data_IF_435149886394
#
_entry.id   IF_435149886394
#
_cell.length_a   1.000
_cell.length_b   1.000
_cell.length_c   1.000
_cell.angle_alpha   90.00
_cell.angle_beta   90.00
_cell.angle_gamma   90.00
#
_symmetry.space_group_name_H-M   'P 1'
#
loop_
_entity.id
_entity.type
_entity.pdbx_description
1 polymer ?
#
# COMPACT_ATOMS: atom_id res chain seq x y z
N UNK A 1 -7.83 6.89 -18.76
CA UNK A 1 -6.23 6.78 -19.28
C UNK A 1 -5.44 6.40 -17.63
N UNK A 2 -5.97 5.14 -16.99
CA UNK A 2 -5.50 4.92 -15.56
C UNK A 2 -4.40 4.29 -14.97
N UNK A 3 -3.73 3.31 -16.20
CA UNK A 3 -2.66 2.92 -16.28
C UNK A 3 -1.74 3.77 -16.58
N UNK A 4 -1.86 4.67 -17.38
CA UNK A 4 -0.50 5.65 -17.48
C UNK A 4 -0.38 6.49 -16.64
N UNK A 5 -1.88 6.55 -15.73
CA UNK A 5 -1.61 7.57 -14.29
C UNK A 5 -0.57 6.63 -13.76
N UNK A 6 -1.13 5.46 -13.53
CA UNK A 6 -0.23 4.62 -12.42
C UNK A 6 1.29 4.57 -13.23
N UNK A 7 1.54 4.13 -13.78
CA UNK A 7 2.88 4.83 -14.18
C UNK A 7 3.75 5.67 -14.29
N UNK A 8 3.04 6.41 -14.61
CA UNK A 8 3.20 8.02 -14.08
C UNK A 8 3.90 8.60 -12.46
N UNK A 9 2.65 7.90 -11.90
CA UNK A 9 2.93 7.88 -10.58
C UNK A 9 4.27 7.03 -9.81
N UNK A 10 4.56 5.97 -9.93
CA UNK A 10 5.39 5.16 -10.23
C UNK A 10 6.67 5.93 -10.61
N UNK A 11 6.93 6.37 -11.70
CA UNK A 11 7.90 7.08 -12.34
C UNK A 11 8.38 8.54 -11.39
N UNK A 12 7.51 9.41 -11.07
CA UNK A 12 7.60 10.61 -10.12
C UNK A 12 8.12 10.18 -8.97
N UNK A 13 7.68 9.03 -8.04
CA UNK A 13 7.97 8.20 -6.88
C UNK A 13 9.66 7.90 -6.68
N UNK A 14 9.81 7.13 -7.72
CA UNK A 14 11.03 6.53 -8.36
C UNK A 14 12.01 7.62 -8.05
N UNK A 15 11.94 8.60 -8.78
CA UNK A 15 12.66 9.38 -8.86
C UNK A 15 13.47 10.58 -7.79
N UNK A 16 11.78 10.94 -6.95
CA UNK A 16 11.94 11.41 -5.48
C UNK A 16 12.60 10.30 -4.85
N UNK A 17 12.81 9.46 -4.32
CA UNK A 17 13.11 8.59 -3.50
C UNK A 17 14.53 7.49 -4.22
N UNK A 18 13.93 7.75 -4.88
CA UNK A 18 15.51 6.67 -5.88
C UNK A 18 15.03 5.19 -5.78
N UNK A 19 14.27 5.31 -5.28
CA UNK A 19 13.31 3.99 -5.42
C UNK A 19 12.85 3.53 -6.37
N UNK A 20 12.38 2.23 -6.15
CA UNK A 20 11.77 1.06 -7.25
C UNK A 20 10.50 0.47 -7.20
N UNK A 21 10.41 -0.87 -8.32
CA UNK A 21 9.18 -1.90 -7.13
C UNK A 21 9.52 -2.50 -6.80
N UNK A 22 8.47 -3.15 -5.81
CA UNK A 22 8.56 -3.51 -4.25
C UNK A 22 9.14 -2.99 -3.70
N UNK A 23 9.11 -1.79 -3.63
CA UNK A 23 9.57 -0.99 -2.04
C UNK A 23 8.44 -0.01 -2.04
N UNK A 24 8.80 0.19 -0.39
CA UNK A 24 7.57 0.90 0.34
C UNK A 24 8.03 2.55 0.25
N UNK A 25 7.15 3.20 -0.21
CA UNK A 25 7.58 4.49 -0.25
C UNK A 25 6.43 5.21 0.82
N UNK A 26 6.96 5.49 2.01
CA UNK A 26 6.49 6.82 2.70
C UNK A 26 6.70 8.03 3.05
N UNK A 27 5.72 8.90 3.08
CA UNK A 27 5.93 9.98 3.49
C UNK A 27 6.47 9.97 5.30
N UNK A 28 7.33 10.50 5.87
CA UNK A 28 8.14 10.89 6.74
C UNK A 28 7.61 11.60 7.96
N UNK A 29 6.82 12.99 6.93
CA UNK A 29 5.59 13.88 7.43
C UNK A 29 4.52 14.40 6.91
N UNK A 30 3.64 14.68 7.71
CA UNK A 30 2.21 15.22 7.07
C UNK A 30 2.65 15.91 5.74
N UNK A 31 1.81 15.80 5.04
CA UNK A 31 1.61 16.47 3.02
C UNK A 31 1.30 17.88 3.14
N UNK A 32 2.07 18.68 2.76
CA UNK A 32 2.02 20.00 2.79
C UNK A 32 1.34 20.28 1.64
N UNK A 33 0.56 21.60 1.21
CA UNK A 33 0.32 21.86 -0.01
C UNK A 33 0.87 22.27 -1.24
N UNK A 34 2.14 22.27 -1.08
CA UNK A 34 3.05 22.08 -2.15
C UNK A 34 3.18 20.38 -3.00
N UNK A 35 2.53 19.70 -2.45
CA UNK A 35 2.22 18.10 -2.45
C UNK A 35 1.46 18.35 -3.68
N UNK A 36 1.43 18.00 -5.04
CA UNK A 36 0.73 17.70 -6.31
C UNK A 36 0.19 16.24 -6.25
N UNK A 37 0.79 15.59 -5.63
CA UNK A 37 0.26 14.03 -5.74
C UNK A 37 -1.01 13.73 -5.49
N UNK A 38 -1.42 13.75 -4.14
CA UNK A 38 -1.74 13.88 -3.54
C UNK A 38 -3.00 15.07 -2.60
N UNK A 39 -4.13 15.29 -2.76
CA UNK A 39 -4.90 16.06 -1.58
C UNK A 39 -3.96 16.00 -0.19
N UNK A 40 -3.62 17.09 0.32
CA UNK A 40 -2.46 16.92 1.35
C UNK A 40 -3.91 17.01 2.59
N UNK A 41 -3.46 16.17 3.49
CA UNK A 41 -4.45 15.47 4.76
C UNK A 41 -4.20 15.75 6.13
N UNK A 42 -4.07 16.82 6.90
CA UNK A 42 -3.50 17.14 8.11
C UNK A 42 -3.26 15.98 8.82
N UNK A 43 -4.12 15.03 9.11
CA UNK A 43 -4.30 13.95 10.15
C UNK A 43 -4.20 12.25 9.76
N UNK A 44 -3.35 12.29 8.20
CA UNK A 44 -2.97 11.01 7.81
C UNK A 44 -1.49 11.09 7.26
N UNK A 45 -0.97 9.91 7.64
CA UNK A 45 0.84 9.93 6.54
C UNK A 45 0.05 8.66 5.51
N UNK A 46 0.85 9.16 4.06
CA UNK A 46 0.58 8.37 3.25
C UNK A 46 1.48 7.32 3.26
N UNK A 47 1.52 5.42 2.84
CA UNK A 47 2.22 4.89 2.19
C UNK A 47 1.67 4.31 0.85
N UNK A 48 2.42 4.35 -0.36
CA UNK A 48 2.63 4.09 -1.61
C UNK A 48 3.44 2.96 -1.99
N UNK A 49 3.34 1.50 -1.39
CA UNK A 49 4.14 0.32 -2.40
C UNK A 49 3.70 0.06 -3.69
N UNK A 50 4.44 0.47 -4.46
CA UNK A 50 4.21 -0.12 -5.89
C UNK A 50 4.69 -1.37 -5.91
N UNK A 51 4.10 -2.22 -7.06
CA UNK A 51 4.60 -3.41 -6.90
C UNK A 51 4.55 -4.21 -8.29
N UNK A 52 5.58 -4.96 -8.59
CA UNK A 52 5.69 -5.74 -10.14
C UNK A 52 6.11 -7.22 -9.72
N UNK A 53 4.74 -8.27 -9.58
CA UNK A 53 4.70 -9.33 -9.37
C UNK A 53 5.23 -10.58 -10.96
N UNK A 54 5.50 -9.39 -11.97
CA UNK A 54 6.40 -10.19 -13.07
C UNK A 54 7.30 -10.70 -12.73
N UNK A 55 8.43 -9.64 -11.92
CA UNK A 55 9.68 -9.81 -11.21
C UNK A 55 10.04 -10.64 -10.33
N UNK A 56 8.97 -10.29 -8.97
CA UNK A 56 9.05 -10.73 -7.77
C UNK A 56 8.32 -12.39 -7.92
N UNK A 57 7.40 -12.90 -8.36
CA UNK A 57 5.87 -13.89 -8.12
C UNK A 57 5.18 -12.80 -7.33
N UNK A 58 4.14 -13.92 -6.35
CA UNK A 58 3.64 -13.49 -5.82
C UNK A 58 4.02 -13.03 -4.74
N UNK A 59 3.79 -11.54 -4.52
CA UNK A 59 3.75 -10.63 -3.06
C UNK A 59 2.79 -10.77 -1.90
N UNK A 60 3.18 -10.48 -1.19
CA UNK A 60 2.70 -10.02 0.24
C UNK A 60 2.72 -8.60 0.84
N UNK A 61 1.55 -8.02 1.08
CA UNK A 61 1.31 -6.91 2.07
C UNK A 61 0.65 -7.09 3.14
N UNK A 62 1.35 -7.07 3.89
CA UNK A 62 1.10 -7.22 5.84
C UNK A 62 0.46 -6.09 5.99
N UNK A 63 -0.37 -6.20 6.26
CA UNK A 63 -1.21 -4.91 7.29
C UNK A 63 -1.12 -5.20 9.12
N UNK A 64 -0.64 -4.18 9.52
CA UNK A 64 -1.08 -4.44 11.13
C UNK A 64 -2.29 -4.28 11.67
N UNK A 65 -2.85 -4.97 13.05
CA UNK A 65 -4.03 -4.91 13.47
C UNK A 65 -4.06 -3.36 13.96
N UNK A 66 -5.05 -2.36 14.22
CA UNK A 66 -5.27 -1.36 14.48
C UNK A 66 -5.59 -1.34 15.91
N UNK A 67 -3.94 -1.49 16.91
CA UNK A 67 -3.88 -1.06 17.67
C UNK A 67 -3.53 -0.15 18.73
N UNK A 68 -3.68 1.09 19.12
CA UNK A 68 -3.19 2.67 18.87
C UNK A 68 -3.11 3.73 17.48
N UNK A 69 -3.52 2.91 16.54
CA UNK A 69 -3.84 3.52 15.41
C UNK A 69 -4.79 2.67 14.24
N UNK A 70 -4.06 3.13 12.90
CA UNK A 70 -5.17 2.32 12.26
C UNK A 70 -4.99 2.72 10.54
N UNK A 71 -4.07 1.48 9.86
CA UNK A 71 -3.96 1.61 8.76
C UNK A 71 -5.55 1.38 7.36
N UNK A 72 -5.33 2.07 6.85
CA UNK A 72 -6.72 2.25 5.84
C UNK A 72 -6.22 2.55 4.32
N UNK A 73 -6.80 2.00 3.58
CA UNK A 73 -7.17 1.77 1.98
C UNK A 73 -6.98 1.07 1.27
N UNK A 74 -6.83 1.28 0.14
CA UNK A 74 -7.03 0.00 -1.20
C UNK A 74 -5.83 -0.61 -1.88
N UNK A 75 -5.62 -1.29 -2.10
CA UNK A 75 -5.02 -2.87 -3.06
C UNK A 75 -5.35 -2.31 -4.43
N UNK A 76 -4.62 -1.77 -5.38
CA UNK A 76 -5.42 -1.60 -6.75
C UNK A 76 -4.37 -2.44 -7.93
N UNK A 77 -4.86 -2.57 -9.10
CA UNK A 77 -3.71 -3.28 -10.19
C UNK A 77 -3.82 -1.72 -10.80
N UNK A 78 -3.00 -1.79 -12.27
CA UNK A 78 -2.48 -1.18 -12.48
C UNK A 78 -3.65 0.02 -13.57
N UNK A 79 -4.89 -0.71 -13.60
CA UNK A 79 -5.78 0.23 -13.93
C UNK A 79 -6.15 1.08 -13.00
N UNK A 80 -6.27 1.04 -11.78
CA UNK A 80 -6.94 1.56 -10.49
C UNK A 80 -8.29 1.10 -10.20
N UNK A 81 -7.91 0.14 -10.68
CA UNK A 81 -9.56 -1.38 -9.88
C UNK A 81 -8.77 -1.98 -8.76
N UNK A 82 -10.14 -1.53 -7.92
CA UNK A 82 -9.58 -2.03 -6.47
C UNK A 82 -9.85 -2.91 -6.27
N UNK A 83 -8.19 -4.05 -5.79
CA UNK A 83 -8.94 -5.85 -5.64
C UNK A 83 -8.94 -5.84 -4.56
N UNK A 84 -8.94 -4.97 -3.52
CA UNK A 84 -9.36 -5.29 -2.20
C UNK A 84 -9.36 -3.80 -0.97
N UNK A 85 -10.03 -3.90 -0.04
CA UNK A 85 -10.24 -2.70 0.89
C UNK A 85 -9.39 -3.07 2.11
N UNK A 86 -8.99 -2.18 3.03
CA UNK A 86 -8.07 -2.56 4.16
C UNK A 86 -8.39 -1.96 5.37
N UNK A 87 -8.12 -2.27 6.44
CA UNK A 87 -8.64 -1.37 7.26
C UNK A 87 -9.69 -1.67 8.09
N UNK A 88 -10.14 -0.58 9.27
CA UNK A 88 -11.60 -0.41 9.82
C UNK A 88 -12.99 -1.01 8.81
N UNK A 89 -13.12 -0.09 7.65
CA UNK A 89 -13.76 -0.26 7.34
C UNK A 89 -13.47 -1.72 5.85
N UNK A 90 -12.17 -2.10 6.03
CA UNK A 90 -12.14 -3.01 4.69
C UNK A 90 -12.91 -4.25 5.40
N UNK A 91 -12.18 -5.63 4.63
CA UNK A 91 -12.19 -6.68 4.87
C UNK A 91 -11.91 -7.40 5.77
N UNK A 92 -11.14 -7.25 6.83
CA UNK A 92 -9.90 -7.20 7.36
C UNK A 92 -10.66 -6.50 8.97
N UNK A 93 -11.71 -5.63 8.91
CA UNK A 93 -12.51 -4.81 10.10
C UNK A 93 -11.26 -4.24 11.00
N UNK A 94 -10.30 -4.18 10.71
CA UNK A 94 -9.41 -3.70 11.63
C UNK A 94 -8.10 -4.36 12.81
N UNK A 95 -8.75 -6.23 11.77
CA UNK A 95 -8.11 -6.80 12.70
C UNK A 95 -6.48 -7.10 12.33
N UNK A 96 -5.90 -6.34 10.86
CA UNK A 96 -4.93 -6.31 10.01
C UNK A 96 -4.92 -7.82 8.90
N UNK A 97 -3.75 -8.17 8.73
CA UNK A 97 -3.90 -9.30 7.41
C UNK A 97 -2.59 -9.68 6.91
N UNK A 98 -2.67 -10.26 6.44
CA UNK A 98 -1.83 -10.75 4.91
C UNK A 98 -2.43 -10.82 3.76
N UNK A 99 -2.09 -10.16 2.82
CA UNK A 99 -2.98 -9.95 1.66
C UNK A 99 -1.75 -10.24 0.45
N UNK A 100 -2.06 -11.56 -0.48
CA UNK A 100 -1.40 -12.18 -1.35
C UNK A 100 -1.57 -11.42 -2.54
N UNK A 101 -0.98 -11.33 -3.30
CA UNK A 101 -0.62 -9.88 -4.32
C UNK A 101 -0.53 -11.40 -5.46
N UNK A 102 -1.42 -11.96 -6.06
CA UNK A 102 -1.44 -13.09 -7.41
C UNK A 102 -1.08 -12.82 -8.60
N UNK A 103 -0.71 -12.90 -9.41
CA UNK A 103 0.39 -12.48 -11.05
C UNK A 103 -1.19 -13.04 -11.83
N UNK A 104 -1.13 -12.18 -12.48
CA UNK A 104 -2.49 -12.84 -13.99
C UNK A 104 -1.78 -14.58 -14.03
N UNK A 105 -3.10 -15.15 -14.36
CA UNK A 105 -2.64 -16.24 -14.92
C UNK A 105 -2.44 -17.71 -13.60
N UNK A 106 -1.80 -17.25 -12.12
CA UNK A 106 -1.38 -18.04 -11.33
C UNK A 106 -1.90 -18.82 -10.77
N UNK A 107 -1.58 -20.11 -10.95
CA UNK A 107 -2.40 -21.73 -10.50
C UNK A 107 -1.63 -22.01 -9.68
N UNK A 108 -1.08 -21.30 -8.56
CA UNK A 108 -0.85 -21.87 -7.47
C UNK A 108 -1.29 -22.07 -6.14
N UNK A 109 -0.84 -22.58 -5.33
CA UNK A 109 -1.77 -22.96 -3.99
C UNK A 109 -1.52 -21.66 -3.28
N UNK A 110 -2.36 -21.54 -2.43
CA UNK A 110 -3.00 -20.40 -1.42
C UNK A 110 -2.02 -20.81 -0.20
N UNK A 111 -1.01 -20.18 0.73
CA UNK A 111 -1.04 -20.76 2.16
C UNK A 111 -2.47 -20.20 2.98
N UNK A 112 -2.24 -21.48 3.93
CA UNK A 112 -2.94 -20.58 5.02
C UNK A 112 -2.77 -19.83 5.49
N UNK A 113 -3.49 -18.93 5.81
CA UNK A 113 -3.71 -17.14 6.86
C UNK A 113 -3.05 -15.93 6.10
N UNK A 114 -3.50 -16.22 4.59
CA UNK A 114 -3.43 -15.48 3.48
C UNK A 114 -4.61 -15.02 2.53
N UNK A 115 -5.03 -13.74 2.54
CA UNK A 115 -6.19 -13.11 1.65
C UNK A 115 -5.82 -13.15 -0.12
N UNK A 116 -5.73 -14.27 -0.86
CA UNK A 116 -5.90 -14.09 -1.85
C UNK A 116 -6.07 -12.79 -3.05
N UNK A 117 -5.48 -12.29 -3.38
CA UNK A 117 -5.66 -10.91 -4.23
C UNK A 117 -5.76 -11.51 -5.63
N UNK A 118 -6.10 -11.61 -6.63
CA UNK A 118 -6.17 -11.79 -8.23
C UNK A 118 -6.03 -10.54 -9.10
N UNK A 119 -4.63 -10.44 -9.16
CA UNK A 119 -4.47 -9.29 -10.27
C UNK A 119 -4.76 -9.67 -11.62
N UNK A 120 -5.40 -9.10 -12.37
CA UNK A 120 -5.22 -8.97 -13.81
C UNK A 120 -4.26 -8.52 -14.76
N UNK A 121 -3.30 -7.93 -13.57
CA UNK A 121 -2.07 -6.85 -14.13
C UNK A 121 -0.85 -7.39 -13.27
N UNK A 122 0.10 -7.63 -13.55
CA UNK A 122 1.41 -7.23 -12.69
C UNK A 122 1.88 -6.41 -12.30
N UNK A 123 1.38 -5.40 -12.58
CA UNK A 123 1.94 -3.86 -12.14
C UNK A 123 0.51 -3.72 -11.07
N UNK A 124 1.08 -2.85 -9.79
CA UNK A 124 0.09 -2.58 -9.54
C UNK A 124 0.26 -1.76 -7.79
N UNK A 125 -0.45 -0.88 -7.26
CA UNK A 125 -0.10 -0.21 -6.08
C UNK A 125 -0.99 -0.31 -4.98
N UNK A 126 -0.64 0.22 -3.96
CA UNK A 126 -1.76 0.41 -2.95
C UNK A 126 -2.03 2.01 -2.27
N UNK A 127 -2.74 2.01 -1.93
CA UNK A 127 -3.09 3.94 -1.69
C UNK A 127 -3.29 3.50 -0.22
N UNK A 128 -2.72 3.59 0.89
CA UNK A 128 -2.86 3.31 2.19
C UNK A 128 -2.89 4.49 3.25
N UNK A 129 -3.23 5.16 3.86
CA UNK A 129 -3.56 5.97 4.89
C UNK A 129 -3.16 5.33 6.28
N UNK A 130 -2.02 5.74 6.86
CA UNK A 130 -2.17 5.32 8.42
C UNK A 130 -2.60 6.82 9.21
N UNK A 131 -3.56 6.99 10.14
CA UNK A 131 -4.34 7.49 11.11
C UNK A 131 -3.55 7.51 12.47
N UNK A 132 -3.06 8.45 12.60
CA UNK A 132 -2.37 8.82 14.09
C UNK A 132 -3.53 9.10 14.89
N UNK A 133 -3.99 8.72 15.90
CA UNK A 133 -4.43 8.83 17.01
C UNK A 133 -3.98 9.64 18.03
N UNK A 134 -2.63 9.53 18.31
CA UNK A 134 -1.89 10.61 18.93
C UNK A 134 -1.21 12.13 18.58
N UNK A 135 -1.22 12.11 17.32
CA UNK A 135 -1.06 13.26 16.21
C UNK A 135 0.61 12.88 16.54
N UNK A 136 1.60 12.13 16.74
CA UNK A 136 2.70 12.11 17.06
C UNK A 136 3.40 11.23 15.59
N UNK A 137 4.59 11.81 14.99
CA UNK A 137 5.32 11.18 14.09
C UNK A 137 6.23 10.18 13.99
N UNK A 138 6.66 10.57 15.70
CA UNK A 138 7.71 9.34 16.18
C UNK A 138 6.98 7.59 16.24
N UNK A 139 5.31 7.51 16.71
CA UNK A 139 4.99 6.16 17.06
C UNK A 139 4.46 5.87 15.34
N UNK A 140 4.22 6.69 14.21
CA UNK A 140 3.96 6.36 13.19
C UNK A 140 5.60 5.60 12.43
N UNK A 141 6.82 6.24 12.75
CA UNK A 141 7.62 5.58 12.09
C UNK A 141 8.54 4.67 12.72
N UNK A 142 8.00 3.98 13.79
CA UNK A 142 8.20 2.89 15.00
C UNK A 142 6.89 1.74 14.20
N UNK A 143 6.02 1.83 13.90
CA UNK A 143 4.95 1.44 13.18
C UNK A 143 5.18 0.72 11.71
N UNK A 144 5.86 1.85 11.06
CA UNK A 144 6.08 1.22 9.43
C UNK A 144 7.76 0.21 9.84
N UNK A 145 8.36 0.97 10.76
CA UNK A 145 9.69 -0.20 10.69
C UNK A 145 9.60 -1.66 11.19
N UNK A 146 8.38 -1.43 12.37
CA UNK A 146 8.37 -2.96 12.83
C UNK A 146 7.49 -3.77 11.67
N UNK A 147 6.88 -2.83 10.63
CA UNK A 147 5.75 -3.48 9.45
C UNK A 147 6.75 -4.16 8.23
N UNK A 148 8.10 -3.58 8.02
CA UNK A 148 8.80 -3.60 7.05
C UNK A 148 10.65 -4.56 7.55
N UNK A 149 10.01 -5.30 9.00
CA UNK A 149 11.16 -6.09 9.34
C UNK A 149 10.99 -7.61 8.69
#
# INVERSE_FOLDING_TARGET
>A
MPAVNTDLMYQAMAREVKGGWNQIVYWSRLLDWKNQTLTPNPDAIYLMPFFNTADAGPMVIEIPPADGGSITGSIMDCWQTPLEDVGPAGVDKGKGGKYLILPPGYSGTVPDGYMPLRSQTYQGYALLRSILQSGSDADFAKAVLDASG
#
